data_IF_702681061363
#
_entry.id   IF_702681061363
#
_cell.length_a   1.000
_cell.length_b   1.000
_cell.length_c   1.000
_cell.angle_alpha   90.00
_cell.angle_beta   90.00
_cell.angle_gamma   90.00
#
_symmetry.space_group_name_H-M   'P 1'
#
loop_
_entity.id
_entity.type
_entity.pdbx_description
1 polymer ?
#
# COMPACT_ATOMS: atom_id res chain seq x y z
N UNK A 1 9.63 14.34 27.49
CA UNK A 1 8.20 14.96 27.89
C UNK A 1 7.35 15.65 26.80
N UNK A 2 7.30 16.04 26.25
CA UNK A 2 6.31 16.59 24.92
C UNK A 2 6.82 16.03 23.46
N UNK A 3 7.75 14.95 23.16
CA UNK A 3 7.51 13.51 22.80
C UNK A 3 6.98 12.29 23.22
N UNK A 4 6.93 11.85 24.12
CA UNK A 4 6.02 10.99 24.94
C UNK A 4 5.05 11.47 25.11
N UNK A 5 4.30 12.64 25.68
CA UNK A 5 2.87 13.20 25.47
C UNK A 5 2.38 12.57 24.75
N UNK A 6 3.02 13.24 23.28
CA UNK A 6 2.80 12.97 21.79
C UNK A 6 2.40 11.68 21.03
N UNK A 7 3.15 10.90 21.02
CA UNK A 7 3.38 9.34 21.38
C UNK A 7 2.42 8.82 22.34
N UNK A 8 2.02 9.40 23.41
CA UNK A 8 0.58 8.55 24.40
C UNK A 8 -0.58 8.74 23.40
N UNK A 9 -0.83 10.13 22.91
CA UNK A 9 -2.14 10.92 22.21
C UNK A 9 -2.14 10.05 20.74
N UNK A 10 -1.07 9.98 19.97
CA UNK A 10 -0.98 9.07 19.11
C UNK A 10 -1.54 7.66 19.03
N UNK A 11 -0.91 6.91 19.90
CA UNK A 11 -1.59 5.30 20.46
C UNK A 11 -3.27 5.49 20.97
N UNK A 12 -3.51 6.36 21.70
CA UNK A 12 -4.71 6.64 21.80
C UNK A 12 -5.74 6.72 20.64
N UNK A 13 -5.57 7.74 19.86
CA UNK A 13 -5.99 7.93 18.30
C UNK A 13 -6.12 6.58 17.70
N UNK A 14 -4.84 5.81 17.77
CA UNK A 14 -4.75 4.08 17.06
C UNK A 14 -5.32 3.41 17.65
N UNK A 15 -6.24 3.05 19.10
CA UNK A 15 -6.81 2.84 19.56
C UNK A 15 -8.25 2.63 19.26
N UNK A 16 -8.63 4.73 19.27
CA UNK A 16 -9.68 4.95 18.75
C UNK A 16 -9.91 4.46 17.36
N UNK A 17 -9.44 4.28 16.36
CA UNK A 17 -9.25 3.77 15.01
C UNK A 17 -9.60 2.63 14.92
N UNK A 18 -8.70 1.26 15.67
CA UNK A 18 -9.26 0.18 15.60
C UNK A 18 -10.46 -0.06 16.38
N UNK A 19 -11.11 0.40 17.24
CA UNK A 19 -12.16 0.35 18.00
C UNK A 19 -13.68 0.78 16.77
N UNK A 20 -13.55 1.96 16.11
CA UNK A 20 -13.94 2.48 15.50
C UNK A 20 -14.58 1.96 14.21
N UNK A 21 -13.55 1.27 13.48
CA UNK A 21 -13.62 -0.09 12.42
C UNK A 21 -14.06 -1.50 12.96
N UNK A 22 -14.02 -1.25 14.08
CA UNK A 22 -14.75 -2.86 14.64
C UNK A 22 -14.01 -3.96 14.23
N UNK A 23 -11.98 -3.56 14.33
CA UNK A 23 -10.82 -4.52 13.94
C UNK A 23 -11.62 -5.66 14.68
N UNK A 24 -11.05 -6.51 13.89
CA UNK A 24 -10.94 -7.76 14.29
C UNK A 24 -9.73 -8.74 13.52
N UNK A 25 -9.16 -9.41 14.45
CA UNK A 25 -7.75 -9.96 14.23
C UNK A 25 -7.81 -11.34 13.64
N UNK A 26 -7.27 -11.36 11.95
CA UNK A 26 -7.55 -12.35 11.38
C UNK A 26 -6.59 -13.35 11.49
N UNK A 27 -6.80 -14.66 11.20
CA UNK A 27 -6.17 -15.72 11.33
C UNK A 27 -5.31 -16.12 10.36
N UNK A 28 -4.51 -14.96 9.43
CA UNK A 28 -3.75 -14.77 8.18
C UNK A 28 -2.28 -15.87 8.78
N UNK A 29 -1.77 -16.73 7.93
CA UNK A 29 -0.79 -17.31 8.30
C UNK A 29 -0.06 -16.31 7.05
N UNK A 30 1.25 -16.03 7.26
CA UNK A 30 2.61 -15.90 6.37
C UNK A 30 2.53 -16.65 5.42
N UNK A 31 2.82 -16.65 4.16
CA UNK A 31 3.50 -17.86 3.09
C UNK A 31 4.17 -17.07 2.37
N UNK A 32 5.70 -17.87 2.84
CA UNK A 32 7.18 -17.08 2.31
C UNK A 32 7.37 -17.93 1.08
N UNK A 33 5.86 -18.68 0.59
CA UNK A 33 6.47 -19.21 -0.58
C UNK A 33 5.54 -18.18 -2.09
N UNK A 34 5.32 -17.19 -1.27
CA UNK A 34 4.89 -15.85 -2.53
C UNK A 34 6.32 -15.24 -2.79
N UNK A 35 6.84 -15.18 -1.46
CA UNK A 35 8.08 -14.43 -1.78
C UNK A 35 8.74 -15.40 -3.06
N UNK A 36 9.01 -16.29 -2.66
CA UNK A 36 9.72 -17.57 -3.86
C UNK A 36 9.28 -16.94 -5.27
N UNK A 37 7.83 -16.93 -5.03
CA UNK A 37 7.37 -16.85 -6.85
C UNK A 37 7.49 -15.52 -7.53
N UNK A 38 8.07 -14.37 -6.06
CA UNK A 38 7.85 -13.10 -6.71
C UNK A 38 9.42 -12.62 -6.95
N UNK A 39 10.45 -13.74 -6.33
CA UNK A 39 12.01 -13.98 -6.67
C UNK A 39 12.06 -14.32 -8.04
N UNK A 40 11.45 -15.54 -8.06
CA UNK A 40 11.05 -16.40 -9.54
C UNK A 40 10.76 -15.22 -10.87
N UNK A 41 9.76 -14.67 -10.33
CA UNK A 41 9.12 -13.88 -11.28
C UNK A 41 10.28 -12.65 -11.60
N UNK A 42 11.21 -11.89 -11.01
CA UNK A 42 12.09 -11.01 -11.26
C UNK A 42 13.45 -11.64 -11.95
N UNK A 43 13.56 -13.03 -11.69
CA UNK A 43 14.53 -13.80 -12.64
C UNK A 43 14.80 -14.08 -14.04
N UNK A 44 12.94 -14.36 -13.96
CA UNK A 44 12.65 -14.55 -16.00
C UNK A 44 12.96 -13.49 -15.94
N UNK A 45 12.35 -11.98 -15.69
CA UNK A 45 12.85 -10.74 -16.73
C UNK A 45 14.39 -10.53 -16.24
N UNK A 46 16.05 -11.38 -15.99
CA UNK A 46 16.91 -10.98 -16.12
C UNK A 46 17.48 -9.91 -14.75
N UNK A 47 16.48 -9.73 -14.24
CA UNK A 47 16.84 -8.98 -13.09
C UNK A 47 18.60 -9.33 -12.51
N UNK A 48 19.22 -8.67 -12.07
CA UNK A 48 20.74 -9.08 -11.74
C UNK A 48 20.55 -9.05 -9.77
N UNK A 49 21.47 -10.22 -9.65
CA UNK A 49 21.33 -10.83 -8.20
C UNK A 49 21.33 -9.80 -7.13
N UNK A 50 22.10 -8.94 -7.60
CA UNK A 50 22.68 -7.76 -6.56
C UNK A 50 21.22 -7.00 -6.44
N UNK A 51 20.63 -6.97 -7.33
CA UNK A 51 19.30 -6.23 -7.41
C UNK A 51 18.43 -6.93 -6.45
N UNK A 52 18.17 -7.91 -6.57
CA UNK A 52 16.78 -8.96 -5.89
C UNK A 52 17.26 -8.87 -4.61
N UNK A 53 19.09 -9.07 -4.16
CA UNK A 53 18.81 -8.83 -2.63
C UNK A 53 18.49 -7.26 -1.81
N UNK A 54 18.70 -6.35 -3.12
CA UNK A 54 18.63 -4.98 -2.79
C UNK A 54 16.81 -4.94 -2.47
N UNK A 55 16.27 -5.31 -3.16
CA UNK A 55 14.90 -5.54 -2.94
C UNK A 55 14.22 -6.94 -2.34
N UNK A 56 14.92 -7.41 -1.33
CA UNK A 56 13.92 -8.52 -0.49
C UNK A 56 13.44 -7.92 0.40
N UNK A 57 13.82 -6.62 1.28
CA UNK A 57 12.61 -6.21 2.13
C UNK A 57 11.47 -5.42 1.52
N UNK A 58 11.34 -5.27 0.12
CA UNK A 58 10.46 -4.99 -0.39
C UNK A 58 9.66 -5.62 -0.57
N UNK A 59 10.16 -7.23 -1.47
CA UNK A 59 9.70 -8.11 -1.79
C UNK A 59 8.57 -9.18 -0.55
N UNK A 60 9.76 -8.89 0.54
CA UNK A 60 9.15 -9.12 2.04
C UNK A 60 7.42 -9.16 2.13
N UNK A 61 8.10 -7.03 2.16
CA UNK A 61 6.57 -6.46 1.96
C UNK A 61 5.36 -6.43 1.52
N UNK A 62 5.78 -6.79 0.22
CA UNK A 62 4.90 -7.13 -0.99
C UNK A 62 3.92 -8.43 -1.02
N UNK A 63 4.41 -9.86 -0.55
CA UNK A 63 3.66 -10.50 0.03
C UNK A 63 3.25 -10.50 1.11
N UNK A 64 3.93 -9.65 2.13
CA UNK A 64 2.97 -9.62 3.60
C UNK A 64 1.70 -9.04 3.20
N UNK A 65 1.47 -7.92 2.61
CA UNK A 65 0.41 -6.88 2.08
C UNK A 65 -0.64 -8.07 1.19
N UNK A 66 -0.03 -8.99 0.23
CA UNK A 66 -0.98 -9.70 -0.77
C UNK A 66 -1.49 -11.01 0.19
N UNK A 67 -0.95 -11.30 1.19
CA UNK A 67 -1.36 -12.52 2.01
C UNK A 67 -2.00 -12.29 3.20
N UNK A 68 -2.04 -10.99 3.48
CA UNK A 68 -2.46 -10.61 4.78
C UNK A 68 -3.78 -9.46 4.32
N UNK A 69 -3.80 -8.94 3.51
CA UNK A 69 -4.81 -7.60 2.55
C UNK A 69 -6.16 -8.22 1.71
N UNK A 70 -5.17 -9.87 1.14
CA UNK A 70 -5.89 -9.98 0.06
C UNK A 70 -5.92 -11.96 0.15
N UNK A 71 -6.29 -11.96 1.37
CA UNK A 71 -6.42 -13.27 2.13
C UNK A 71 -7.54 -14.21 1.37
N UNK A 72 -8.56 -13.62 1.17
CA UNK A 72 -10.05 -14.63 0.16
C UNK A 72 -9.67 -14.57 -1.02
N UNK A 73 -8.25 -14.08 -1.72
CA UNK A 73 -8.43 -13.98 -3.13
C UNK A 73 -7.62 -15.40 -3.50
N UNK A 74 -8.12 -16.14 -4.76
CA UNK A 74 -6.94 -17.26 -4.83
C UNK A 74 -5.54 -16.77 -4.71
N UNK A 75 -4.59 -17.73 -4.77
CA UNK A 75 -3.03 -17.67 -5.05
C UNK A 75 -2.34 -16.97 -6.10
N UNK A 76 -2.51 -17.08 -6.98
CA UNK A 76 -2.27 -16.79 -8.52
C UNK A 76 -2.62 -14.79 -8.26
N UNK A 77 -3.72 -14.90 -7.55
CA UNK A 77 -4.09 -13.37 -7.60
C UNK A 77 -3.33 -12.60 -6.52
N UNK A 78 -3.03 -13.23 -5.20
CA UNK A 78 -1.81 -13.05 -4.24
C UNK A 78 -0.47 -12.23 -4.96
N UNK A 79 0.21 -13.54 -5.62
CA UNK A 79 1.23 -13.49 -6.52
C UNK A 79 1.16 -12.43 -7.19
N UNK A 80 0.14 -11.85 -7.92
CA UNK A 80 0.42 -10.86 -9.18
C UNK A 80 0.36 -9.43 -8.59
N UNK A 81 -0.50 -9.15 -7.20
CA UNK A 81 -0.41 -8.26 -6.27
C UNK A 81 1.21 -8.19 -5.55
N UNK A 82 1.92 -9.18 -5.25
CA UNK A 82 3.02 -9.01 -4.56
C UNK A 82 4.03 -8.60 -5.69
N UNK A 83 3.98 -9.28 -6.97
CA UNK A 83 4.85 -8.66 -7.73
C UNK A 83 4.42 -7.68 -8.18
N UNK A 84 2.87 -6.92 -8.79
CA UNK A 84 3.25 -5.52 -8.57
C UNK A 84 3.18 -4.68 -7.56
N UNK A 85 3.04 -4.88 -6.50
CA UNK A 85 3.83 -4.04 -5.25
C UNK A 85 5.09 -4.05 -5.39
N UNK A 86 5.85 -5.61 -6.00
CA UNK A 86 7.30 -5.03 -5.48
C UNK A 86 7.71 -4.21 -6.60
N UNK A 87 7.01 -3.90 -7.67
CA UNK A 87 8.07 -3.02 -9.27
C UNK A 87 7.29 -1.95 -8.44
N UNK A 88 5.96 -1.51 -8.10
CA UNK A 88 5.56 -0.44 -7.65
C UNK A 88 6.50 0.56 -6.91
N UNK A 89 6.95 -0.33 -5.75
CA UNK A 89 7.75 0.36 -4.84
C UNK A 89 9.74 0.64 -4.98
N UNK A 90 10.12 -0.75 -5.53
CA UNK A 90 10.99 -0.61 -6.46
C UNK A 90 11.34 0.43 -7.37
N UNK A 91 10.76 1.00 -8.34
CA UNK A 91 10.20 2.39 -9.11
C UNK A 91 10.63 3.62 -8.09
N UNK A 92 9.81 3.59 -7.01
CA UNK A 92 10.02 4.55 -6.43
C UNK A 92 10.93 4.74 -5.22
N UNK A 93 11.58 3.84 -5.10
CA UNK A 93 12.95 4.06 -4.46
C UNK A 93 14.04 4.08 -5.33
N UNK A 94 13.99 3.66 -6.64
CA UNK A 94 15.05 4.53 -7.53
C UNK A 94 14.82 5.03 -8.56
N UNK A 95 13.68 5.98 -7.86
CA UNK A 95 13.27 7.01 -8.32
C UNK A 95 14.23 8.18 -9.56
N UNK A 96 15.02 8.15 -8.12
CA UNK A 96 16.28 9.78 -8.33
C UNK A 96 17.24 9.38 -9.37
N UNK A 97 17.68 7.99 -9.53
CA UNK A 97 18.52 7.29 -10.20
C UNK A 97 17.58 7.30 -11.77
N UNK A 98 16.89 7.17 -12.03
CA UNK A 98 15.32 6.40 -13.01
C UNK A 98 14.88 7.68 -13.55
N UNK A 99 14.86 9.19 -13.06
CA UNK A 99 14.15 10.63 -13.20
C UNK A 99 13.83 10.61 -15.43
N UNK A 100 15.02 10.59 -15.53
CA UNK A 100 14.79 10.52 -16.96
C UNK A 100 14.08 9.75 -17.56
N UNK A 101 13.98 8.10 -17.33
CA UNK A 101 13.24 7.75 -18.02
C UNK A 101 11.72 7.33 -17.20
N UNK A 102 11.29 7.89 -16.34
CA UNK A 102 10.26 8.27 -15.90
C UNK A 102 9.43 9.14 -16.24
N UNK A 103 10.17 10.21 -16.70
CA UNK A 103 9.29 10.98 -17.43
C UNK A 103 9.04 10.93 -19.00
N UNK A 104 9.39 10.12 -19.72
CA UNK A 104 9.32 9.33 -20.44
C UNK A 104 8.50 8.26 -20.54
N UNK A 105 8.01 7.68 -19.20
CA UNK A 105 7.19 6.41 -20.16
C UNK A 105 6.42 6.58 -20.62
N UNK A 106 4.83 7.35 -20.15
CA UNK A 106 3.79 7.20 -20.89
C UNK A 106 3.86 7.66 -22.55
N UNK A 107 5.03 8.97 -22.84
CA UNK A 107 5.50 8.91 -24.12
C UNK A 107 6.02 7.98 -25.01
N UNK A 108 6.51 7.00 -24.24
CA UNK A 108 6.79 5.98 -24.78
C UNK A 108 5.61 4.96 -25.04
N UNK A 109 5.30 4.66 -24.45
CA UNK A 109 3.88 3.57 -23.79
C UNK A 109 3.09 3.77 -24.84
N UNK A 110 2.42 5.17 -25.45
CA UNK A 110 1.76 5.53 -26.50
C UNK A 110 2.20 5.38 -27.90
N UNK A 111 3.76 5.77 -27.80
CA UNK A 111 4.55 5.59 -28.98
C UNK A 111 4.80 4.07 -29.13
N UNK A 112 4.25 3.31 -28.80
CA UNK A 112 4.60 1.71 -28.61
C UNK A 112 5.98 1.14 -28.38
N UNK A 113 6.82 1.79 -27.98
CA UNK A 113 8.37 1.79 -27.70
C UNK A 113 8.30 1.12 -25.89
N UNK A 114 9.61 0.28 -26.56
CA UNK A 114 9.90 -0.20 -25.49
C UNK A 114 10.45 0.78 -24.81
N UNK A 115 10.30 0.16 -23.02
CA UNK A 115 10.73 0.85 -22.22
C UNK A 115 12.44 0.46 -21.69
N UNK A 116 13.75 1.32 -22.12
CA UNK A 116 14.85 1.11 -21.83
C UNK A 116 15.24 0.45 -20.75
N UNK A 117 14.45 1.32 -19.27
CA UNK A 117 14.61 0.92 -17.99
C UNK A 117 14.17 -0.61 -17.94
N UNK A 118 14.65 -1.58 -16.99
CA UNK A 118 14.44 -2.58 -16.73
C UNK A 118 13.00 -2.56 -15.93
N UNK A 119 12.72 -2.31 -14.85
CA UNK A 119 12.07 -1.77 -13.68
C UNK A 119 10.16 -1.29 -14.64
N UNK A 120 10.39 -0.39 -15.42
CA UNK A 120 9.59 0.32 -16.05
C UNK A 120 9.04 -0.76 -17.04
N UNK A 121 10.27 -1.54 -17.82
CA UNK A 121 9.79 -2.49 -18.90
C UNK A 121 8.70 -3.74 -17.87
N UNK A 122 9.57 -4.25 -17.28
CA UNK A 122 8.46 -5.24 -16.32
C UNK A 122 7.20 -4.87 -15.76
N UNK A 123 7.24 -3.64 -15.08
CA UNK A 123 6.12 -3.19 -14.93
C UNK A 123 4.98 -2.86 -16.38
N UNK A 124 5.26 -2.43 -17.27
CA UNK A 124 4.77 -2.62 -18.57
C UNK A 124 3.95 -4.36 -18.55
N UNK A 125 4.75 -5.15 -18.31
CA UNK A 125 4.24 -6.64 -18.74
C UNK A 125 4.03 -7.10 -18.11
N UNK A 126 3.93 -6.55 -16.74
CA UNK A 126 2.69 -6.83 -15.28
C UNK A 126 1.68 -6.50 -15.66
N UNK A 127 1.52 -5.09 -16.30
CA UNK A 127 0.30 -4.48 -16.89
C UNK A 127 -0.50 -5.28 -17.97
N UNK A 128 -0.03 -6.11 -18.39
CA UNK A 128 -0.69 -7.07 -19.83
C UNK A 128 -0.79 -8.19 -19.36
N UNK A 129 -0.24 -8.79 -18.46
CA UNK A 129 -0.34 -10.33 -17.38
C UNK A 129 -2.28 -10.09 -16.51
N UNK A 130 -2.15 -9.07 -16.17
CA UNK A 130 -3.21 -8.58 -14.92
C UNK A 130 -4.69 -8.75 -15.91
N UNK A 131 -4.38 -8.80 -16.93
CA UNK A 131 -5.62 -9.14 -18.08
C UNK A 131 -6.16 -10.28 -18.39
N UNK A 132 -5.27 -11.60 -17.96
CA UNK A 132 -6.00 -12.52 -17.44
C UNK A 132 -6.67 -12.75 -15.78
N UNK A 133 -6.52 -11.81 -15.24
CA UNK A 133 -6.60 -11.57 -13.79
C UNK A 133 -8.00 -10.96 -13.40
N UNK A 134 -8.17 -9.81 -13.89
CA UNK A 134 -8.73 -9.13 -13.42
C UNK A 134 -9.68 -8.69 -15.19
N UNK A 135 -11.02 -7.88 -15.18
CA UNK A 135 -11.98 -7.33 -16.48
C UNK A 135 -11.27 -5.95 -17.01
N UNK A 136 -12.09 -5.86 -18.19
CA UNK A 136 -11.27 -5.04 -19.30
C UNK A 136 -11.29 -3.81 -17.99
N UNK A 137 -12.20 -3.33 -17.75
CA UNK A 137 -12.06 -2.10 -17.07
C UNK A 137 -11.52 -1.85 -15.58
N UNK A 138 -11.23 -2.91 -14.93
CA UNK A 138 -10.15 -2.76 -13.86
C UNK A 138 -9.23 -2.83 -14.61
N UNK A 139 -8.67 -3.39 -15.52
CA UNK A 139 -6.93 -3.43 -16.30
C UNK A 139 -6.56 -1.83 -16.55
N UNK A 140 -7.76 -1.47 -17.35
CA UNK A 140 -7.34 0.20 -17.78
C UNK A 140 -7.80 1.18 -16.76
N UNK A 141 -8.18 0.72 -15.41
CA UNK A 141 -8.11 1.91 -14.12
C UNK A 141 -7.08 1.72 -13.35
N UNK A 142 -6.02 0.05 -13.48
CA UNK A 142 -4.94 0.26 -12.72
C UNK A 142 -4.09 0.00 -13.58
N UNK A 143 -3.77 0.94 -15.40
CA UNK A 143 -2.57 0.71 -15.98
C UNK A 143 -2.93 1.98 -15.97
N UNK A 144 -4.12 3.15 -16.07
CA UNK A 144 -4.17 4.52 -15.76
C UNK A 144 -3.56 4.90 -14.40
N UNK A 145 -4.10 4.64 -13.54
CA UNK A 145 -3.70 5.09 -12.07
C UNK A 145 -1.68 4.36 -11.68
N UNK A 146 -0.98 3.20 -12.75
CA UNK A 146 0.24 3.14 -12.71
C UNK A 146 0.83 3.92 -13.36
N UNK A 147 -0.10 4.71 -14.59
CA UNK A 147 1.24 5.17 -15.46
C UNK A 147 1.00 6.68 -14.64
N UNK A 148 0.05 7.35 -13.97
CA UNK A 148 -0.18 8.48 -13.38
C UNK A 148 1.39 8.21 -12.37
N UNK A 149 0.97 6.88 -11.20
CA UNK A 149 2.29 6.89 -9.97
C UNK A 149 3.51 7.35 -10.89
N UNK A 150 4.07 6.70 -11.77
CA UNK A 150 5.40 6.65 -12.18
C UNK A 150 5.65 7.96 -12.30
N UNK A 151 4.68 8.87 -13.82
CA UNK A 151 4.69 9.75 -13.30
C UNK A 151 4.93 11.32 -12.03
N UNK A 152 3.99 10.93 -10.88
CA UNK A 152 4.46 11.57 -9.94
C UNK A 152 5.70 11.06 -8.84
N UNK A 153 6.11 9.77 -9.24
CA UNK A 153 7.58 9.63 -8.50
C UNK A 153 8.66 10.60 -9.23
N UNK A 154 8.35 10.60 -10.58
CA UNK A 154 9.32 11.62 -11.47
C UNK A 154 8.97 13.22 -10.94
N UNK A 155 7.79 13.97 -10.77
CA UNK A 155 7.51 14.72 -10.09
C UNK A 155 8.16 14.38 -8.77
N UNK A 156 7.95 14.25 -7.39
CA UNK A 156 8.50 13.96 -6.22
C UNK A 156 9.67 14.11 -6.23
N UNK A 157 10.91 13.30 -7.31
CA UNK A 157 12.13 13.13 -7.35
C UNK A 157 12.84 14.56 -7.68
N UNK A 158 12.17 15.33 -8.37
CA UNK A 158 12.33 16.88 -9.13
C UNK A 158 12.45 18.00 -7.67
N UNK A 159 11.00 17.57 -6.85
CA UNK A 159 10.58 18.41 -6.40
C UNK A 159 10.58 18.50 -4.97
N UNK A 160 11.08 17.29 -4.76
CA UNK A 160 11.59 16.80 -3.17
C UNK A 160 12.11 18.29 -2.31
N UNK A 161 11.64 18.35 -1.25
CA UNK A 161 11.96 19.49 -0.14
C UNK A 161 11.23 20.83 -0.66
N UNK A 162 10.93 20.93 -1.95
CA UNK A 162 10.25 22.38 -2.27
C UNK A 162 8.83 22.79 -2.45
N UNK A 163 8.04 21.39 -1.91
CA UNK A 163 6.37 21.97 -2.40
C UNK A 163 6.13 22.49 -0.53
N UNK A 164 5.01 23.26 -0.68
CA UNK A 164 4.68 24.02 0.82
C UNK A 164 3.45 24.37 0.34
N UNK A 165 2.26 23.37 0.47
CA UNK A 165 0.83 23.80 0.09
C UNK A 165 0.26 24.89 1.48
N UNK A 166 -0.47 26.09 1.01
CA UNK A 166 -1.05 26.97 1.51
C UNK A 166 -2.17 26.84 1.97
N UNK A 167 -3.12 27.56 2.88
CA UNK A 167 -4.58 27.68 3.58
C UNK A 167 -5.29 28.06 1.91
N UNK A 168 -4.34 28.54 0.74
CA UNK A 168 -5.28 28.71 -0.52
C UNK A 168 -5.30 28.07 -1.05
N UNK A 169 -4.91 26.56 -1.20
CA UNK A 169 -4.83 25.29 -1.80
C UNK A 169 -5.52 24.12 -0.68
N UNK A 170 -6.59 24.64 -0.44
CA UNK A 170 -6.94 23.32 0.54
C UNK A 170 -7.33 21.75 0.28
N UNK A 171 -7.03 21.64 -1.38
CA UNK A 171 -7.97 20.32 -1.37
C UNK A 171 -6.07 19.60 -2.15
N UNK A 172 -5.14 20.35 -1.99
CA UNK A 172 -4.33 19.69 -3.23
C UNK A 172 -3.20 19.46 -2.25
N UNK A 173 -2.89 18.56 -0.68
CA UNK A 173 -2.57 17.56 0.11
C UNK A 173 -3.36 16.03 -0.19
N UNK A 174 -4.68 16.48 -0.35
CA UNK A 174 -5.61 15.06 -0.71
C UNK A 174 -5.16 14.76 -2.19
N UNK A 175 -5.51 15.79 -3.17
CA UNK A 175 -5.25 15.83 -4.71
C UNK A 175 -3.89 15.19 -5.04
N UNK A 176 -2.49 15.16 -4.44
CA UNK A 176 -1.24 14.58 -4.78
C UNK A 176 -1.25 13.79 -3.75
N UNK A 177 -1.91 13.44 -3.00
CA UNK A 177 -1.96 12.24 -2.51
C UNK A 177 -2.56 10.60 -3.14
N UNK A 178 -3.62 11.20 -3.98
CA UNK A 178 -4.22 9.99 -4.65
C UNK A 178 -3.37 9.68 -5.86
N UNK A 179 -2.38 10.60 -6.00
CA UNK A 179 -1.73 10.08 -6.92
C UNK A 179 -0.33 9.49 -6.71
N UNK A 180 0.22 9.70 -5.84
CA UNK A 180 0.83 9.15 -4.88
C UNK A 180 1.28 7.54 -4.35
N UNK A 181 -0.05 7.75 -4.10
CA UNK A 181 -0.60 6.53 -3.05
C UNK A 181 -0.74 5.12 -3.79
N UNK A 182 -1.27 5.07 -4.81
CA UNK A 182 -1.74 4.42 -5.90
C UNK A 182 -2.62 3.37 -5.56
N UNK A 183 -3.36 4.09 -4.35
CA UNK A 183 -4.61 3.48 -3.39
C UNK A 183 -5.87 2.87 -4.45
N UNK A 184 -5.99 3.77 -5.75
CA UNK A 184 -7.01 2.80 -6.68
C UNK A 184 -6.69 1.51 -7.15
N UNK A 185 -5.40 1.25 -7.26
CA UNK A 185 -5.37 0.29 -7.83
C UNK A 185 -5.74 -0.53 -6.73
N UNK A 186 -4.51 -0.97 -4.94
CA UNK A 186 -5.36 -1.61 -4.53
C UNK A 186 -6.77 -2.03 -4.20
N UNK A 187 -7.46 -0.99 -4.17
CA UNK A 187 -9.03 -0.85 -4.28
C UNK A 187 -9.05 -1.90 -5.57
N UNK A 188 -9.14 -2.09 -6.51
CA UNK A 188 -9.43 -2.63 -7.63
C UNK A 188 -8.52 -4.46 -7.29
N UNK A 189 -7.69 -4.61 -6.69
CA UNK A 189 -7.14 -6.28 -6.20
C UNK A 189 -8.20 -6.60 -5.41
N UNK A 190 -9.03 -5.84 -4.90
CA UNK A 190 -10.18 -7.09 -4.43
C UNK A 190 -11.15 -7.17 -5.09
N UNK A 191 -11.02 -7.04 -6.12
CA UNK A 191 -12.26 -7.69 -7.66
C UNK A 191 -11.94 -7.98 -8.64
N UNK A 192 -11.10 -9.40 -8.18
CA UNK A 192 -10.68 -9.96 -9.20
C UNK A 192 -11.55 -10.91 -10.37
N UNK A 193 -11.70 -11.08 -11.55
CA UNK A 193 -12.86 -11.84 -12.25
C UNK A 193 -13.06 -13.38 -11.65
N UNK A 194 -12.28 -13.65 -11.22
CA UNK A 194 -12.84 -15.32 -11.05
C UNK A 194 -13.56 -14.79 -9.75
N UNK A 195 -13.68 -14.06 -8.50
CA UNK A 195 -14.67 -14.12 -7.96
C UNK A 195 -15.97 -13.03 -8.26
N UNK A 196 -15.66 -11.53 -8.70
CA UNK A 196 -16.74 -10.58 -9.17
C UNK A 196 -16.45 -10.40 -10.31
N UNK A 197 -17.17 -11.03 -11.41
CA UNK A 197 -17.05 -10.87 -13.39
C UNK A 197 -17.75 -9.74 -12.96
N UNK A 198 -16.80 -8.85 -13.65
CA UNK A 198 -17.05 -7.34 -13.99
C UNK A 198 -18.95 -7.00 -14.78
N UNK A 199 -18.72 -8.17 -15.35
CA UNK A 199 -20.43 -8.02 -15.87
C UNK A 199 -21.64 -8.03 -15.30
N UNK A 200 -21.01 -8.98 -14.02
CA UNK A 200 -22.36 -9.26 -12.83
C UNK A 200 -22.00 -8.45 -11.71
N UNK A 201 -20.65 -7.44 -11.33
CA UNK A 201 -20.75 -7.01 -10.30
C UNK A 201 -20.33 -5.40 -10.24
N UNK A 202 -19.19 -5.22 -11.58
CA UNK A 202 -19.00 -3.85 -11.89
C UNK A 202 -19.90 -2.77 -11.09
N UNK A 203 -21.13 -3.17 -11.26
CA UNK A 203 -22.24 -1.92 -11.11
C UNK A 203 -22.00 -1.75 -9.36
N UNK A 204 -22.35 -3.04 -9.13
CA UNK A 204 -21.72 -2.96 -7.31
C UNK A 204 -20.98 -2.59 -6.63
N UNK A 205 -19.38 -3.09 -7.24
CA UNK A 205 -18.44 -2.64 -6.30
C UNK A 205 -17.76 -1.44 -6.86
N UNK A 206 -18.42 -0.76 -7.91
CA UNK A 206 -17.37 0.59 -8.39
C UNK A 206 -17.95 1.58 -7.49
N UNK A 207 -19.27 1.65 -6.74
CA UNK A 207 -19.57 2.49 -5.63
C UNK A 207 -18.83 2.64 -4.61
N UNK A 208 -17.88 1.56 -4.35
CA UNK A 208 -17.04 1.21 -2.70
C UNK A 208 -16.02 1.96 -3.06
N UNK A 209 -15.40 1.53 -4.12
CA UNK A 209 -13.98 1.91 -4.64
C UNK A 209 -13.43 3.21 -4.27
N UNK A 210 -14.26 4.32 -4.68
CA UNK A 210 -13.77 5.57 -3.97
C UNK A 210 -13.31 5.62 -2.89
N UNK A 211 -14.26 5.27 -1.60
CA UNK A 211 -14.05 4.98 -0.42
C UNK A 211 -13.05 3.80 -0.06
N UNK A 212 -12.57 3.05 -0.36
CA UNK A 212 -11.74 1.44 -0.51
C UNK A 212 -10.20 2.71 -1.00
N UNK A 213 -10.47 3.13 -2.37
CA UNK A 213 -9.07 3.95 -2.16
C UNK A 213 -8.60 5.21 -1.50
N UNK A 214 -9.74 5.81 -0.89
CA UNK A 214 -9.57 6.88 0.11
C UNK A 214 -9.05 6.27 1.68
N UNK A 215 -9.55 5.00 1.89
CA UNK A 215 -8.65 4.39 2.92
C UNK A 215 -7.55 3.90 2.83
N UNK A 216 -7.62 3.04 1.68
CA UNK A 216 -5.81 2.93 1.60
C UNK A 216 -4.67 3.51 1.88
N UNK A 217 -5.12 4.88 1.38
CA UNK A 217 -4.31 6.19 1.42
C UNK A 217 -3.90 6.91 2.71
N UNK A 218 -5.09 7.08 3.22
CA UNK A 218 -5.57 7.61 4.49
C UNK A 218 -4.78 6.65 5.68
N UNK A 219 -5.33 5.50 5.80
CA UNK A 219 -4.93 4.49 6.54
C UNK A 219 -3.10 4.76 6.64
N UNK A 220 -2.51 4.26 5.44
CA UNK A 220 -1.17 4.17 5.54
C UNK A 220 -0.66 5.51 5.66
N UNK A 221 -1.16 7.00 5.75
CA UNK A 221 -0.68 7.78 6.39
C UNK A 221 -0.75 7.77 7.96
N UNK A 222 -2.01 7.52 8.18
CA UNK A 222 -2.20 6.73 10.24
C UNK A 222 -1.30 6.47 10.39
N UNK A 223 -1.61 5.24 9.75
CA UNK A 223 -0.22 4.29 9.96
C UNK A 223 1.44 4.18 10.28
N UNK A 224 1.78 4.86 9.60
CA UNK A 224 3.12 5.31 8.75
C UNK A 224 3.44 6.55 9.34
N UNK A 225 2.79 7.24 10.00
CA UNK A 225 3.08 8.72 10.57
C UNK A 225 4.12 8.68 11.82
N UNK A 226 3.92 7.65 12.41
CA UNK A 226 5.15 6.87 13.46
C UNK A 226 6.62 6.80 12.97
N UNK A 227 6.44 6.13 11.75
CA UNK A 227 7.80 5.97 11.20
C UNK A 227 8.25 6.77 10.40
N UNK A 228 7.85 7.37 9.80
CA UNK A 228 7.71 8.69 8.59
C UNK A 228 8.14 10.10 9.80
N UNK A 229 7.75 10.43 10.41
CA UNK A 229 7.79 12.01 11.54
C UNK A 229 8.20 11.73 12.85
N UNK A 230 8.01 10.68 13.48
CA UNK A 230 8.58 10.46 15.15
C UNK A 230 9.98 9.78 15.28
N UNK A 231 10.09 8.87 14.34
CA UNK A 231 11.28 8.01 14.59
C UNK A 231 12.39 8.95 13.50
N UNK A 232 11.53 9.26 12.21
CA UNK A 232 12.46 9.69 11.12
C UNK A 232 12.17 11.54 11.03
N UNK A 233 12.41 12.19 10.27
CA UNK A 233 12.68 13.63 9.95
C UNK A 233 11.63 14.13 8.89
N UNK A 234 10.76 12.84 8.26
CA UNK A 234 9.96 13.58 7.43
C UNK A 234 8.89 14.19 7.76
N UNK A 235 8.67 15.32 6.96
CA UNK A 235 7.76 16.46 6.82
C UNK A 235 6.49 16.83 5.43
N UNK A 236 6.83 15.82 4.69
CA UNK A 236 6.43 15.50 3.21
C UNK A 236 5.45 14.63 2.80
N UNK A 237 4.77 14.37 4.24
CA UNK A 237 3.62 13.41 3.82
C UNK A 237 2.01 13.97 4.21
N UNK A 238 1.20 13.61 3.84
CA UNK A 238 -0.43 14.46 3.72
C UNK A 238 -0.61 14.79 5.59
N UNK A 239 -0.05 14.31 6.21
CA UNK A 239 -0.21 14.89 7.68
C UNK A 239 0.40 16.49 7.94
N UNK A 240 1.33 16.49 7.59
CA UNK A 240 1.81 17.53 7.40
C UNK A 240 1.14 18.81 6.36
N UNK A 241 0.88 18.03 5.06
CA UNK A 241 0.53 19.03 4.25
C UNK A 241 -1.17 19.10 4.20
N UNK A 242 -1.36 18.71 5.14
CA UNK A 242 -3.29 18.72 5.37
C UNK A 242 -3.33 19.81 6.79
N UNK A 243 -2.07 20.09 7.74
CA UNK A 243 -1.97 20.54 8.82
C UNK A 243 -1.62 22.03 8.54
N UNK A 244 -1.05 22.17 7.67
CA UNK A 244 -0.60 23.23 7.13
C UNK A 244 -1.88 23.98 6.20
N UNK A 245 -2.04 23.56 5.44
CA UNK A 245 -3.74 23.97 4.70
C UNK A 245 -5.05 24.35 5.43
N UNK A 246 -4.65 23.85 6.75
CA UNK A 246 -6.19 23.23 7.62
C UNK A 246 -5.88 24.68 8.77
N UNK A 247 -4.59 24.86 8.82
CA UNK A 247 -4.50 25.85 10.03
C UNK A 247 -4.61 24.85 11.36
N UNK A 248 -4.27 23.92 11.25
CA UNK A 248 -3.74 22.80 12.55
C UNK A 248 -2.62 21.95 12.44
N UNK A 249 -2.62 21.88 14.06
CA UNK A 249 -1.75 20.94 14.50
C UNK A 249 -1.54 19.28 13.60
N UNK A 250 -0.23 19.12 13.82
CA UNK A 250 -0.06 17.59 13.10
C UNK A 250 -1.19 16.29 13.80
N UNK A 251 -1.49 16.72 15.09
CA UNK A 251 -2.27 15.84 16.55
C UNK A 251 -3.50 15.96 15.75
N UNK A 252 -4.26 17.14 15.81
CA UNK A 252 -5.25 17.28 15.31
C UNK A 252 -5.68 17.11 13.41
N UNK A 253 -4.75 17.07 13.22
CA UNK A 253 -5.02 16.81 11.37
C UNK A 253 -4.94 14.50 11.39
N UNK A 254 -4.09 14.33 12.65
CA UNK A 254 -3.95 12.73 12.82
C UNK A 254 -5.59 12.35 13.11
N UNK A 255 -6.06 13.29 13.64
CA UNK A 255 -7.72 13.12 14.82
C UNK A 255 -8.62 13.44 13.43
N UNK A 256 -8.15 13.99 12.70
CA UNK A 256 -9.21 14.50 11.28
C UNK A 256 -9.20 13.26 10.83
N UNK A 257 -7.83 12.74 10.31
CA UNK A 257 -7.81 11.61 9.49
C UNK A 257 -8.52 10.47 10.04
N UNK A 258 -8.36 9.67 10.95
CA UNK A 258 -8.78 8.95 11.60
C UNK A 258 -10.76 8.57 12.02
N UNK A 259 -10.68 9.62 12.23
CA UNK A 259 -12.26 10.14 12.09
C UNK A 259 -13.09 9.84 10.50
N UNK A 260 -12.26 9.89 9.63
CA UNK A 260 -12.36 10.04 8.14
C UNK A 260 -12.45 8.58 8.03
N UNK A 261 -11.40 7.95 8.33
CA UNK A 261 -11.10 6.35 8.19
C UNK A 261 -12.63 5.80 8.70
N UNK A 262 -12.68 6.29 9.70
CA UNK A 262 -14.21 5.52 10.13
C UNK A 262 -15.27 5.43 9.07
N UNK A 263 -15.61 6.76 8.90
CA UNK A 263 -16.67 7.41 7.69
C UNK A 263 -16.28 6.32 6.42
N UNK A 264 -15.15 6.35 6.06
CA UNK A 264 -14.85 5.56 4.74
C UNK A 264 -15.38 3.86 4.83
N UNK A 265 -14.84 3.57 5.96
CA UNK A 265 -15.32 1.86 6.33
C UNK A 265 -16.56 1.58 6.33
N UNK A 266 -17.61 2.55 7.27
CA UNK A 266 -19.26 2.64 7.64
C UNK A 266 -19.71 2.71 6.09
N UNK A 267 -19.16 3.91 5.36
CA UNK A 267 -19.14 4.21 3.51
C UNK A 267 -19.38 2.90 3.42
N UNK A 268 -18.15 1.71 2.91
CA UNK A 268 -18.09 0.93 2.32
C UNK A 268 -19.12 -0.18 2.58
N UNK A 269 -19.15 -0.46 3.87
CA UNK A 269 -20.27 -1.10 4.82
C UNK A 269 -21.80 -1.11 3.71
N UNK A 270 -21.59 0.16 4.68
CA UNK A 270 -23.74 0.44 4.22
C UNK A 270 -23.49 0.29 1.99
N UNK A 271 -22.82 0.72 1.25
CA UNK A 271 -22.67 0.57 -0.19
C UNK A 271 -22.85 -1.08 -0.50
N UNK A 272 -22.09 -2.14 0.52
CA UNK A 272 -22.19 -3.30 -0.10
C UNK A 272 -23.13 -4.07 0.70
N UNK A 273 -23.74 -3.61 1.65
CA UNK A 273 -24.26 -4.56 2.44
C UNK A 273 -25.68 -4.92 1.61
N UNK A 274 -25.91 -5.05 0.35
CA UNK A 274 -26.61 -6.02 -0.64
C UNK A 274 -26.20 -6.92 -1.03
N UNK A 275 -24.33 -7.42 -0.72
CA UNK A 275 -23.76 -8.44 -1.37
C UNK A 275 -22.85 -9.03 -0.14
N UNK A 276 -23.57 -9.70 1.04
CA UNK A 276 -23.05 -10.20 1.99
C UNK A 276 -21.73 -10.72 2.02
N UNK A 277 -21.28 -11.65 0.63
CA UNK A 277 -19.68 -11.79 0.30
C UNK A 277 -18.83 -11.14 -0.37
N UNK A 278 -19.31 -9.88 -0.60
CA UNK A 278 -18.25 -9.09 -1.08
C UNK A 278 -18.17 -8.33 0.29
N UNK A 279 -19.11 -7.63 0.77
CA UNK A 279 -18.70 -6.98 2.41
C UNK A 279 -17.87 -8.14 2.92
N UNK A 280 -17.98 -9.50 3.64
CA UNK A 280 -16.93 -10.08 4.15
C UNK A 280 -15.66 -9.97 3.49
N UNK A 281 -15.60 -9.94 2.51
CA UNK A 281 -14.48 -10.26 1.38
C UNK A 281 -13.56 -8.55 1.86
N UNK A 282 -14.51 -7.63 1.84
CA UNK A 282 -13.94 -6.55 2.23
C UNK A 282 -13.52 -6.07 3.32
N UNK A 283 -14.40 -6.91 4.66
CA UNK A 283 -13.81 -6.68 5.53
C UNK A 283 -12.93 -7.19 6.03
N UNK A 284 -12.63 -8.21 5.48
CA UNK A 284 -11.32 -9.15 5.87
C UNK A 284 -10.25 -7.85 4.87
N UNK A 285 -10.22 -7.59 3.91
CA UNK A 285 -9.15 -6.23 3.29
C UNK A 285 -8.81 -5.84 4.88
N UNK A 286 -10.33 -4.84 5.18
CA UNK A 286 -9.82 -3.62 5.94
C UNK A 286 -9.21 -4.33 6.79
N UNK A 287 -9.32 -5.26 7.47
CA UNK A 287 -8.55 -5.55 8.89
C UNK A 287 -6.91 -6.27 8.72
N UNK A 288 -6.77 -7.16 7.19
CA UNK A 288 -5.63 -7.64 6.70
C UNK A 288 -5.05 -6.27 6.53
N UNK A 289 -5.07 -5.21 5.83
CA UNK A 289 -4.74 -4.06 6.05
C UNK A 289 -4.23 -3.47 7.30
N UNK A 290 -4.54 -3.37 8.23
CA UNK A 290 -4.38 -2.87 9.55
C UNK A 290 -3.52 -4.11 10.17
N UNK A 291 -3.27 -4.88 9.82
CA UNK A 291 -2.75 -6.51 10.49
C UNK A 291 -1.03 -6.15 9.30
N UNK A 292 -1.43 -6.08 8.06
CA UNK A 292 -0.03 -5.78 7.53
C UNK A 292 0.98 -4.58 8.14
N UNK A 293 0.09 -3.43 8.82
CA UNK A 293 1.10 -2.39 9.47
C UNK A 293 1.72 -3.06 10.43
N UNK A 294 0.64 -3.63 11.28
CA UNK A 294 0.98 -4.16 12.52
C UNK A 294 2.28 -5.01 12.42
N UNK A 295 2.14 -6.16 11.59
CA UNK A 295 2.87 -7.74 11.57
C UNK A 295 4.55 -6.52 11.09
N UNK A 296 4.31 -5.66 10.06
CA UNK A 296 5.58 -5.48 9.53
C UNK A 296 6.73 -4.31 10.35
N UNK A 297 7.82 -4.40 10.86
CA UNK A 297 8.68 -4.47 11.47
C UNK A 297 9.38 -2.81 11.06
N UNK A 298 9.14 -2.63 9.87
CA UNK A 298 9.23 -0.96 9.40
C UNK A 298 8.71 0.29 9.84
N UNK A 299 7.23 -0.26 10.49
CA UNK A 299 6.59 0.80 10.79
C UNK A 299 6.39 0.97 12.11
N UNK A 300 7.20 0.55 12.94
CA UNK A 300 7.82 0.34 14.56
C UNK A 300 6.81 0.77 15.41
N UNK A 301 5.57 0.24 15.07
CA UNK A 301 4.56 0.11 16.11
C UNK A 301 4.15 -0.31 17.16
N UNK A 302 5.46 -1.61 17.26
CA UNK A 302 5.41 -1.84 18.56
C UNK A 302 6.29 -1.23 19.98
N UNK A 303 6.78 -0.04 19.23
CA UNK A 303 7.17 1.27 20.82
C UNK A 303 6.26 1.53 21.12
N UNK A 304 4.71 1.59 20.84
CA UNK A 304 3.64 2.37 21.31
C UNK A 304 2.82 1.47 22.31
N UNK A 305 3.01 0.48 22.34
CA UNK A 305 2.41 -0.94 23.67
C UNK A 305 1.31 -1.04 23.11
N UNK A 306 0.59 -1.33 21.84
CA UNK A 306 -0.62 -1.39 21.42
C UNK A 306 -0.69 -2.90 21.45
N UNK A 307 -1.75 -3.52 22.05
CA UNK A 307 -1.48 -5.04 22.55
C UNK A 307 -1.93 -5.72 21.10
N UNK A 308 -2.83 -5.23 20.13
CA UNK A 308 -2.57 -5.95 18.80
C UNK A 308 -1.69 -6.56 17.91
N UNK A 309 -0.95 -5.24 18.13
CA UNK A 309 0.47 -4.90 17.60
C UNK A 309 1.70 -6.22 18.31
N UNK A 310 1.61 -5.89 19.69
CA UNK A 310 2.45 -6.93 20.21
C UNK A 310 2.30 -8.28 19.95
N UNK A 311 0.71 -9.11 19.86
CA UNK A 311 0.45 -10.00 19.70
C UNK A 311 0.68 -10.59 18.69
N UNK A 312 0.55 -9.52 17.92
CA UNK A 312 0.62 -10.02 16.27
C UNK A 312 2.39 -10.07 15.87
N UNK A 313 3.12 -9.49 16.69
CA UNK A 313 4.58 -9.47 16.68
C UNK A 313 5.21 -10.31 17.34
N UNK A 314 4.66 -11.26 18.22
CA UNK A 314 4.62 -12.23 19.23
C UNK A 314 4.72 -13.58 18.37
N UNK A 315 3.93 -13.58 17.13
CA UNK A 315 3.51 -14.89 16.20
C UNK A 315 4.15 -14.51 15.44
N UNK A 316 4.73 -13.41 14.78
CA UNK A 316 5.39 -13.42 13.19
C UNK A 316 6.79 -14.16 13.78
N UNK A 317 7.23 -13.72 14.56
CA UNK A 317 8.58 -13.92 15.21
C UNK A 317 8.79 -15.10 15.71
N UNK A 318 7.88 -16.16 15.89
CA UNK A 318 8.00 -17.60 16.51
C UNK A 318 7.52 -18.49 15.06
N UNK A 319 7.31 -17.55 13.68
CA UNK A 319 7.46 -18.42 12.33
C UNK A 319 8.61 -18.19 11.74
N UNK A 320 9.13 -16.92 12.06
CA UNK A 320 10.66 -16.93 11.54
C UNK A 320 11.46 -17.64 12.30
N UNK A 321 11.36 -18.50 13.55
CA UNK A 321 12.60 -18.49 14.69
C UNK A 321 12.56 -20.53 13.95
N UNK A 322 11.62 -21.31 12.89
CA UNK A 322 11.77 -22.55 12.77
C UNK A 322 12.61 -22.45 11.65
N UNK A 323 13.47 -21.40 11.06
CA UNK A 323 13.90 -21.73 9.92
C UNK A 323 15.69 -21.24 9.87
N UNK A 324 15.89 -21.14 11.21
CA UNK A 324 17.28 -20.15 11.43
C UNK A 324 18.10 -21.67 11.64
N UNK A 325 17.86 -22.75 10.95
CA UNK A 325 18.53 -24.16 11.04
C UNK A 325 19.31 -24.19 9.73
N UNK A 326 20.28 -23.58 9.68
CA UNK A 326 21.68 -24.38 8.85
C UNK A 326 22.69 -23.15 7.86
N UNK A 327 23.44 -23.14 8.32
CA UNK A 327 24.11 -22.73 7.38
C UNK A 327 25.38 -21.11 7.92
N UNK A 328 26.25 -21.55 9.06
CA UNK A 328 27.10 -20.77 9.14
C UNK A 328 28.53 -20.97 7.54
N UNK A 329 28.48 -19.61 7.22
CA UNK A 329 29.90 -20.40 5.94
C UNK A 329 30.73 -19.32 5.96
N UNK A 330 32.05 -19.60 6.76
CA UNK A 330 32.96 -18.69 7.26
C UNK A 330 33.57 -18.45 5.76
N UNK A 331 34.58 -17.42 5.63
CA UNK A 331 34.96 -16.81 4.49
C UNK A 331 34.59 -16.58 3.36
#
# INVERSE_FOLDING_TARGET
METDTFKRQYADILQRYLCGISYQKLSCEYDPSIEEAVVRHFRTLNFPNDFLKRIMPIIHASAWIATSTYSFTPRHVQEAIAVYTSLAIAIEDTSKESTHDLKRFQQRLFNRQPQPNLLLQAMVDCLVSLRGIYGPFICDMIAKSTAEYISVCAFEAKYDGTLRPTPSSPDFPYYLRLKTGVAEVYAFFAFPEVLYPEEAFLHVYILAVPDISRYFNLGNDLLSFYKESIVADERLNYIYNYSRVSNSTPLESIWSTHLALITCVENIRKTLSASPQMLRNIDQLINGYVMYHFGASRYKLSDLGIQEVDELRAKVCCSTTVDNGVGVYKH
#
